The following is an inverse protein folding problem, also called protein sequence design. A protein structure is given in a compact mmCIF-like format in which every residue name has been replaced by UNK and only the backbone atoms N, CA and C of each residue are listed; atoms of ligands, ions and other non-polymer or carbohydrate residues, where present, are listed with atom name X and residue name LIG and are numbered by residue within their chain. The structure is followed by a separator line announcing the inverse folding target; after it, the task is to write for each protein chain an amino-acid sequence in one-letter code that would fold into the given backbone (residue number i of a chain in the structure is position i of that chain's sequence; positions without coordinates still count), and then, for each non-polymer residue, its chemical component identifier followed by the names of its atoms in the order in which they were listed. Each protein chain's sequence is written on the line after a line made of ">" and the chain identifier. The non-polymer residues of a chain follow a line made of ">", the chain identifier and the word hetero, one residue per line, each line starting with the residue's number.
data_IF_866986179698
#
_entry.id   IF_866986179698
#
_cell.length_a   1.000
_cell.length_b   1.000
_cell.length_c   1.000
_cell.angle_alpha   90.00
_cell.angle_beta   90.00
_cell.angle_gamma   90.00
#
_symmetry.space_group_name_H-M   'P 1'
#
loop_
_entity.id
_entity.type
_entity.pdbx_description
1 polymer ?
#
# COMPACT_ATOMS: atom_id res chain seq x y z
N UNK A 1 22.09 -14.02 -7.33
CA UNK A 1 21.53 -14.44 -6.38
C UNK A 1 21.13 -13.93 -5.32
N UNK A 2 22.11 -13.42 -4.19
CA UNK A 2 22.08 -12.76 -3.23
C UNK A 2 21.39 -11.57 -3.00
N UNK A 3 21.98 -10.91 -4.30
CA UNK A 3 21.62 -9.19 -4.41
C UNK A 3 20.14 -8.91 -5.32
N UNK A 4 20.00 -10.30 -5.80
CA UNK A 4 18.67 -10.29 -6.74
C UNK A 4 17.38 -11.05 -5.49
N UNK A 5 17.65 -11.44 -4.62
CA UNK A 5 16.38 -11.47 -3.51
C UNK A 5 17.03 -10.07 -2.52
N UNK A 6 17.94 -9.74 -2.02
CA UNK A 6 18.01 -8.27 -1.74
C UNK A 6 17.17 -7.26 -2.80
N UNK A 7 16.95 -7.07 -3.67
CA UNK A 7 16.37 -6.07 -4.21
C UNK A 7 14.51 -6.54 -3.98
N UNK A 8 14.60 -7.57 -4.24
CA UNK A 8 12.96 -8.04 -4.52
C UNK A 8 12.12 -7.92 -2.62
N UNK A 9 13.62 -7.71 -1.40
CA UNK A 9 13.24 -7.55 -0.57
C UNK A 9 12.64 -6.00 -0.37
N UNK A 10 13.76 -5.34 -1.11
CA UNK A 10 13.46 -3.66 -1.20
C UNK A 10 12.67 -3.26 -1.76
N UNK A 11 11.46 -3.92 -2.75
CA UNK A 11 10.37 -4.18 -3.63
C UNK A 11 9.48 -3.60 -2.69
N UNK A 12 9.17 -5.11 -1.99
CA UNK A 12 8.12 -5.61 -0.80
C UNK A 12 8.03 -4.27 -0.30
N UNK A 13 9.28 -3.37 0.43
CA UNK A 13 9.41 -3.02 1.40
C UNK A 13 8.54 -1.60 0.66
N UNK A 14 9.36 -1.04 -0.30
CA UNK A 14 9.16 0.03 -0.88
C UNK A 14 7.16 0.21 -1.50
N UNK A 15 6.61 -0.88 -1.65
CA UNK A 15 5.41 -1.12 -2.28
C UNK A 15 4.68 -0.52 -1.02
N UNK A 16 5.10 -1.57 -0.08
CA UNK A 16 4.10 -1.69 1.32
C UNK A 16 4.37 0.09 2.08
N UNK A 17 5.76 0.56 2.11
CA UNK A 17 5.82 2.17 2.17
C UNK A 17 5.12 2.92 1.56
N UNK A 18 4.89 2.72 0.18
CA UNK A 18 4.36 4.24 -0.77
C UNK A 18 2.77 3.66 -0.19
N UNK A 19 2.16 2.52 -0.41
CA UNK A 19 1.19 2.64 -0.26
C UNK A 19 0.37 2.86 1.24
N UNK A 20 1.11 2.81 2.29
CA UNK A 20 0.95 3.43 3.79
C UNK A 20 0.79 4.67 3.72
N UNK A 21 1.58 5.59 3.32
CA UNK A 21 2.35 6.67 3.32
C UNK A 21 0.74 7.19 2.28
N UNK A 22 0.59 7.07 0.96
CA UNK A 22 -0.33 7.79 0.48
C UNK A 22 -1.76 7.48 0.78
N UNK A 23 -2.07 6.33 1.49
CA UNK A 23 -3.40 5.88 2.09
C UNK A 23 -3.51 6.80 3.20
N UNK A 24 -2.32 7.26 4.23
CA UNK A 24 -2.16 7.75 5.86
C UNK A 24 -2.61 9.04 4.92
N UNK A 25 -1.67 10.20 3.87
CA UNK A 25 -2.12 11.53 3.15
C UNK A 25 -3.67 11.43 3.19
N UNK A 26 -4.06 10.75 2.03
CA UNK A 26 -5.62 10.66 2.26
C UNK A 26 -6.55 10.84 3.34
N UNK A 27 -6.26 9.88 4.14
CA UNK A 27 -7.22 9.78 4.85
C UNK A 27 -6.66 10.87 6.14
N UNK A 28 -6.20 11.55 6.11
CA UNK A 28 -6.19 12.49 6.29
C UNK A 28 -6.79 13.89 6.18
N UNK A 29 -6.98 13.40 4.83
CA UNK A 29 -8.21 14.85 4.57
C UNK A 29 -9.56 14.70 5.47
N UNK A 30 -9.76 13.68 6.43
CA UNK A 30 -11.21 13.79 6.95
C UNK A 30 -10.96 14.76 7.77
N UNK A 31 -9.82 14.97 8.40
CA UNK A 31 -9.45 16.01 9.57
C UNK A 31 -10.19 15.69 10.79
N UNK A 32 -10.59 14.51 11.01
CA UNK A 32 -10.96 13.67 12.55
C UNK A 32 -12.46 13.88 12.18
N UNK A 33 -13.26 13.82 11.01
CA UNK A 33 -14.97 13.68 10.43
C UNK A 33 -14.82 11.46 10.73
N UNK A 34 -15.09 11.41 11.95
CA UNK A 34 -15.60 9.97 11.68
C UNK A 34 -16.60 9.23 10.98
N UNK A 35 -17.40 10.19 10.24
CA UNK A 35 -17.80 10.04 9.38
C UNK A 35 -17.80 9.74 8.14
N UNK A 36 -16.38 10.27 7.92
CA UNK A 36 -15.77 10.16 6.74
C UNK A 36 -15.52 9.00 5.88
N UNK A 37 -16.11 8.39 4.78
CA UNK A 37 -16.00 7.31 4.34
C UNK A 37 -14.63 7.01 3.65
N UNK A 38 -13.71 6.39 4.01
CA UNK A 38 -12.56 6.52 3.79
C UNK A 38 -12.18 5.89 2.03
N UNK A 39 -13.03 4.78 1.53
CA UNK A 39 -12.99 4.90 0.11
C UNK A 39 -13.68 6.15 -0.63
N UNK A 40 -13.89 7.33 -0.44
CA UNK A 40 -14.54 8.53 -0.97
C UNK A 40 -13.21 9.73 -0.95
N UNK A 41 -12.34 9.10 0.20
CA UNK A 41 -10.97 9.90 -0.07
C UNK A 41 -10.06 9.89 -0.95
N UNK A 42 -9.72 7.85 -0.29
CA UNK A 42 -8.67 7.31 -1.18
C UNK A 42 -9.05 7.41 -2.53
N UNK A 43 -8.00 8.18 -3.48
CA UNK A 43 -7.73 8.16 -5.19
C UNK A 43 -7.04 6.42 -5.33
N UNK A 44 -7.46 6.06 -6.40
CA UNK A 44 -6.73 5.60 -7.29
C UNK A 44 -5.43 4.83 -6.89
N UNK A 45 -4.95 3.77 -6.75
CA UNK A 45 -3.58 3.28 -5.68
C UNK A 45 -2.88 3.06 -7.46
N UNK A 46 -1.78 3.59 -8.10
CA UNK A 46 -1.37 3.34 -8.44
C UNK A 46 0.31 3.92 -8.44
N UNK A 47 1.56 3.40 -9.01
CA UNK A 47 1.20 2.25 -9.88
C UNK A 47 0.51 0.45 -8.68
N UNK A 48 -0.05 0.16 -9.54
CA UNK A 48 -0.01 -1.48 -8.53
C UNK A 48 0.63 -2.57 -8.24
N UNK A 49 0.89 -2.27 -7.32
CA UNK A 49 2.57 -3.40 -7.12
C UNK A 49 2.26 -4.89 -7.76
N UNK A 50 3.30 -5.12 -8.54
CA UNK A 50 3.70 -6.38 -9.10
C UNK A 50 3.99 -7.29 -8.00
N UNK A 51 3.41 -8.54 -8.17
CA UNK A 51 3.66 -9.54 -7.25
C UNK A 51 4.87 -10.08 -6.84
N UNK A 52 5.52 -9.69 -5.83
CA UNK A 52 7.14 -10.15 -5.99
C UNK A 52 7.31 -12.10 -5.93
N UNK A 53 8.02 -12.10 -6.36
CA UNK A 53 8.83 -13.83 -6.55
C UNK A 53 9.47 -14.46 -5.85
N UNK A 54 10.02 -15.27 -5.11
CA UNK A 54 11.16 -16.03 -4.68
C UNK A 54 11.43 -17.45 -5.33
N UNK A 55 12.23 -16.89 -5.77
CA UNK A 55 12.65 -18.51 -6.82
C UNK A 55 13.29 -19.55 -5.48
N UNK A 56 13.39 -20.74 -6.18
CA UNK A 56 13.71 -21.91 -4.96
C UNK A 56 14.70 -22.06 -4.66
N UNK A 57 15.76 -21.02 -5.33
CA UNK A 57 17.19 -21.19 -5.39
C UNK A 57 17.23 -20.03 -4.19
N UNK A 58 16.51 -19.36 -4.22
CA UNK A 58 17.04 -17.99 -3.23
C UNK A 58 16.05 -18.33 -2.15
N UNK A 59 15.37 -18.84 -2.05
CA UNK A 59 14.59 -19.94 -0.75
C UNK A 59 15.43 -20.69 0.01
N UNK A 60 15.96 -21.69 -0.63
CA UNK A 60 17.09 -22.30 -1.03
C UNK A 60 18.37 -22.30 0.00
N UNK A 61 19.00 -20.84 -0.70
CA UNK A 61 20.03 -19.86 -0.11
C UNK A 61 20.05 -19.37 1.41
N UNK A 62 18.46 -18.42 1.54
CA UNK A 62 18.72 -18.36 3.19
C UNK A 62 17.82 -19.53 3.83
N UNK A 63 17.57 -20.75 3.27
CA UNK A 63 17.09 -21.25 4.29
C UNK A 63 18.32 -21.73 4.74
N UNK A 64 19.60 -22.08 3.59
CA UNK A 64 20.70 -22.73 3.95
C UNK A 64 21.53 -22.24 5.07
N UNK A 65 20.87 -20.56 5.26
CA UNK A 65 21.75 -19.68 6.30
C UNK A 65 21.28 -19.63 7.72
N UNK A 66 20.21 -19.46 7.52
CA UNK A 66 19.37 -19.06 8.47
C UNK A 66 17.45 -19.39 8.29
N UNK A 67 17.08 -20.15 9.31
CA UNK A 67 15.62 -20.65 9.31
C UNK A 67 14.48 -19.99 9.85
N UNK A 68 14.98 -19.33 10.76
CA UNK A 68 14.50 -17.94 11.11
C UNK A 68 13.65 -17.13 10.23
N UNK A 69 15.26 -16.32 9.30
CA UNK A 69 14.69 -15.49 7.86
C UNK A 69 13.79 -15.92 6.83
N UNK A 70 14.42 -17.44 6.51
CA UNK A 70 13.58 -18.18 5.82
C UNK A 70 11.94 -18.17 6.26
N UNK A 71 11.28 -18.57 7.38
CA UNK A 71 10.16 -18.53 7.89
C UNK A 71 9.57 -17.16 7.82
N UNK A 72 10.09 -15.96 8.31
CA UNK A 72 9.65 -14.15 8.10
C UNK A 72 9.92 -13.89 6.42
N UNK A 73 10.78 -14.32 5.76
CA UNK A 73 10.66 -14.38 4.28
C UNK A 73 9.22 -14.94 3.30
N UNK A 74 8.68 -15.92 4.07
CA UNK A 74 7.74 -16.54 3.78
C UNK A 74 6.49 -16.25 4.38
N UNK A 75 6.58 -15.59 5.49
CA UNK A 75 5.54 -15.15 5.91
C UNK A 75 5.19 -13.65 5.05
N UNK A 76 6.64 -12.68 4.69
CA UNK A 76 6.73 -11.68 4.38
C UNK A 76 5.86 -11.67 2.96
N UNK A 77 6.56 -12.58 2.15
CA UNK A 77 5.92 -13.28 0.60
C UNK A 77 4.21 -12.90 0.51
N UNK A 78 4.14 -13.67 1.31
CA UNK A 78 2.28 -14.06 1.75
C UNK A 78 1.35 -12.82 1.95
N UNK A 79 2.42 -12.19 2.75
CA UNK A 79 2.00 -10.41 2.96
C UNK A 79 1.63 -9.73 1.24
N UNK A 80 2.73 -9.61 1.06
CA UNK A 80 3.00 -9.08 -0.44
C UNK A 80 1.86 -9.06 -1.07
N UNK A 81 1.55 -10.66 -1.52
CA UNK A 81 0.28 -10.79 -2.04
C UNK A 81 -0.39 -11.02 -1.85
N UNK A 82 -0.93 -10.57 -0.31
CA UNK A 82 -2.15 -10.05 0.36
C UNK A 82 -2.68 -8.59 -0.04
N UNK A 83 -1.33 -7.87 -0.13
CA UNK A 83 -1.25 -6.40 -0.44
C UNK A 83 -1.79 -6.32 -1.62
N UNK A 84 -1.21 -7.53 -2.66
CA UNK A 84 -1.06 -6.53 -4.28
C UNK A 84 -2.52 -7.43 -4.79
N UNK A 85 -3.59 -8.25 -3.85
CA UNK A 85 -4.78 -8.72 -4.48
C UNK A 85 -5.99 -7.69 -3.56
N UNK A 86 -5.21 -7.48 -2.38
CA UNK A 86 -6.27 -6.20 -2.04
C UNK A 86 -6.57 -4.37 -2.95
N UNK A 87 -5.35 -4.47 -3.31
CA UNK A 87 -4.93 -3.26 -4.25
C UNK A 87 -5.76 -3.54 -5.89
N UNK A 88 -5.89 -4.53 -6.49
CA UNK A 88 -6.50 -5.10 -7.74
C UNK A 88 -7.92 -4.97 -7.14
N UNK A 89 -8.21 -5.50 -5.79
CA UNK A 89 -9.89 -5.59 -5.11
C UNK A 89 -10.48 -4.18 -5.51
N UNK A 90 -9.52 -3.42 -4.82
CA UNK A 90 -10.07 -2.28 -4.04
C UNK A 90 -10.33 -1.27 -5.27
N UNK A 91 -9.41 -1.70 -6.43
CA UNK A 91 -9.02 -0.63 -7.87
C UNK A 91 -10.50 -1.39 -8.27
N UNK A 92 -10.80 -2.42 -8.70
CA UNK A 92 -12.34 -3.31 -9.60
C UNK A 92 -13.31 -3.25 -8.46
N UNK A 93 -13.69 -2.44 -7.76
CA UNK A 93 -14.17 -2.38 -6.70
C UNK A 93 -14.68 -1.12 -6.31
N UNK A 94 -13.59 0.39 -7.15
CA UNK A 94 -14.15 1.72 -7.45
C UNK A 94 -14.51 1.77 -8.82
N UNK A 95 -13.73 1.24 -9.76
CA UNK A 95 -13.99 1.15 -11.13
C UNK A 95 -15.87 0.71 -10.89
N UNK A 96 -16.46 0.01 -10.29
CA UNK A 96 -17.93 -0.61 -10.31
C UNK A 96 -18.57 0.57 -9.67
N UNK A 97 -18.19 1.38 -8.90
CA UNK A 97 -18.85 2.21 -8.13
C UNK A 97 -18.93 3.45 -9.10
N UNK A 98 -17.72 3.67 -9.77
CA UNK A 98 -17.83 4.98 -10.88
C UNK A 98 -18.47 4.66 -12.06
N UNK A 99 -18.76 3.46 -12.36
CA UNK A 99 -19.78 2.72 -14.16
C UNK A 99 -20.74 2.81 -13.17
N UNK A 100 -21.15 2.89 -12.00
CA UNK A 100 -22.50 2.99 -12.28
C UNK A 100 -23.16 4.13 -11.84
N UNK A 101 -22.57 5.20 -11.24
CA UNK A 101 -22.90 6.48 -10.50
C UNK A 101 -21.91 8.05 -11.23
N UNK A 102 -21.37 7.76 -12.75
CA UNK A 102 -20.59 8.55 -13.55
C UNK A 102 -21.01 9.86 -13.37
N UNK A 103 -19.99 10.57 -12.31
CA UNK A 103 -19.75 11.69 -12.40
C UNK A 103 -19.65 12.32 -14.27
N UNK A 104 -20.84 13.65 -13.59
CA UNK A 104 -21.07 14.46 -14.76
C UNK A 104 -19.95 15.64 -14.38
N UNK A 105 -18.49 15.72 -14.98
CA UNK A 105 -18.25 16.41 -15.12
C UNK A 105 -18.77 17.96 -16.01
N UNK A 106 -19.21 18.88 -15.56
CA UNK A 106 -19.22 20.38 -16.06
C UNK A 106 -18.53 20.82 -16.44
N UNK A 107 -18.16 21.46 -17.48
CA UNK A 107 -17.42 21.83 -18.35
C UNK A 107 -16.57 23.15 -17.61
N UNK A 108 -15.42 23.26 -17.86
CA UNK A 108 -14.71 23.89 -17.05
C UNK A 108 -14.41 23.80 -15.37
N UNK A 109 -15.30 22.82 -14.74
CA UNK A 109 -15.06 22.06 -13.66
C UNK A 109 -13.95 20.96 -13.68
N UNK A 110 -12.97 21.14 -12.70
CA UNK A 110 -12.41 19.83 -12.00
C UNK A 110 -13.37 19.05 -11.76
N UNK A 111 -14.36 19.23 -10.83
CA UNK A 111 -15.21 17.99 -9.78
C UNK A 111 -16.36 17.84 -10.41
N UNK A 112 -16.58 16.41 -10.71
CA UNK A 112 -17.96 16.16 -11.35
C UNK A 112 -18.74 16.06 -9.96
N UNK A 113 -20.24 16.41 -9.87
CA UNK A 113 -21.00 15.81 -9.07
C UNK A 113 -22.15 15.25 -9.61
N UNK A 114 -22.96 14.16 -8.83
CA UNK A 114 -23.68 13.06 -9.42
C UNK A 114 -24.54 13.29 -8.16
N UNK A 115 -25.65 13.36 -8.42
CA UNK A 115 -27.01 13.08 -7.14
C UNK A 115 -28.01 12.17 -7.00
N UNK A 116 -27.77 11.37 -6.25
CA UNK A 116 -28.00 9.78 -5.95
C UNK A 116 -29.79 10.18 -5.45
N UNK A 117 -30.83 9.00 -5.88
CA UNK A 117 -31.76 8.69 -5.62
C UNK A 117 -31.64 7.58 -4.22
N UNK A 118 -33.12 7.96 -3.39
CA UNK A 118 -32.93 6.97 -2.11
C UNK A 118 -32.28 5.50 -2.77
N UNK A 119 -32.88 5.45 -3.40
CA UNK A 119 -32.73 3.59 -4.27
C UNK A 119 -30.97 3.42 -4.61
N UNK A 120 -30.98 4.12 -5.19
CA UNK A 120 -29.17 4.36 -5.54
C UNK A 120 -28.41 4.17 -4.39
N UNK A 121 -29.11 5.00 -3.19
CA UNK A 121 -28.12 5.19 -2.40
C UNK A 121 -28.11 3.87 -1.22
N UNK A 122 -29.55 2.83 -1.20
CA UNK A 122 -29.67 1.99 -0.72
C UNK A 122 -28.76 0.50 -1.92
N UNK A 123 -28.36 0.87 -2.77
CA UNK A 123 -27.35 0.22 -3.40
C UNK A 123 -25.86 0.62 -3.10
N UNK A 124 -25.78 1.90 -3.13
CA UNK A 124 -24.34 2.19 -2.97
C UNK A 124 -23.92 2.11 -1.52
N UNK A 125 -24.66 2.33 -0.43
CA UNK A 125 -24.03 2.31 1.19
C UNK A 125 -23.48 0.87 1.47
N UNK A 126 -23.72 -0.60 0.83
CA UNK A 126 -23.68 -1.35 1.24
C UNK A 126 -22.26 -1.52 0.57
N UNK A 127 -21.51 -1.10 -0.42
CA UNK A 127 -20.88 -1.57 -1.20
C UNK A 127 -19.44 -0.57 -1.03
N UNK A 128 -19.90 0.49 -0.55
CA UNK A 128 -19.00 1.81 0.06
C UNK A 128 -18.47 1.12 1.61
N UNK A 129 -19.57 0.64 2.57
CA UNK A 129 -18.57 -0.10 3.68
C UNK A 129 -18.10 -0.98 3.04
N UNK A 130 -18.19 -2.08 2.15
CA UNK A 130 -17.15 -2.98 1.79
C UNK A 130 -15.76 -2.17 1.20
N UNK A 131 -15.99 -1.48 0.46
CA UNK A 131 -14.69 -0.50 -0.43
C UNK A 131 -13.89 0.12 0.95
N UNK A 132 -14.16 0.70 2.03
CA UNK A 132 -14.04 0.89 3.52
C UNK A 132 -13.36 0.10 4.14
N UNK A 133 -13.77 -1.00 4.21
CA UNK A 133 -12.78 -2.44 5.24
C UNK A 133 -11.66 -2.84 3.93
N UNK A 134 -11.64 -3.02 3.10
CA UNK A 134 -10.13 -3.15 1.99
C UNK A 134 -9.75 -2.03 2.27
N UNK A 135 -10.01 -0.53 1.95
CA UNK A 135 -8.93 0.78 2.48
C UNK A 135 -8.17 0.42 3.84
N UNK A 136 -9.00 -0.05 4.68
CA UNK A 136 -8.77 -0.27 6.37
C UNK A 136 -7.77 -1.14 5.91
N UNK A 137 -8.29 -2.49 6.02
CA UNK A 137 -7.20 -3.88 5.28
C UNK A 137 -5.90 -3.50 4.94
N UNK A 138 -5.91 -2.47 3.96
CA UNK A 138 -4.87 -1.85 3.23
C UNK A 138 -4.02 -1.26 3.62
N UNK A 139 -4.00 -0.37 4.59
CA UNK A 139 -3.26 0.55 5.43
C UNK A 139 -2.60 0.02 6.38
N UNK A 140 -3.51 -1.23 6.86
CA UNK A 140 -2.44 -2.43 7.81
C UNK A 140 -1.85 -3.42 7.48
N UNK A 141 -2.04 -4.08 6.21
CA UNK A 141 -1.15 -4.86 5.75
C UNK A 141 0.05 -4.03 4.81
N UNK A 142 -0.02 -2.98 4.51
CA UNK A 142 0.83 -2.34 4.01
C UNK A 142 1.71 -1.15 4.94
N UNK A 143 1.14 -1.30 6.23
CA UNK A 143 2.33 -1.20 7.18
C UNK A 143 3.14 -2.26 7.31
N UNK A 144 2.48 -3.59 7.94
CA UNK A 144 3.07 -4.36 8.14
C UNK A 144 4.20 -5.07 7.14
N UNK A 145 3.46 -4.98 6.22
CA UNK A 145 4.98 -5.67 4.62
C UNK A 145 6.29 -4.14 5.09
N UNK A 146 5.80 -2.65 5.35
CA UNK A 146 6.84 -1.75 5.65
C UNK A 146 7.82 -2.17 6.90
N UNK A 147 7.27 -3.06 7.94
CA UNK A 147 7.75 -2.73 8.91
C UNK A 147 8.75 -4.24 8.91
N UNK A 148 8.10 -5.24 8.70
CA UNK A 148 8.81 -6.80 8.64
C UNK A 148 9.27 -6.73 7.35
N UNK A 149 9.14 -5.87 6.09
CA UNK A 149 10.21 -5.87 5.24
C UNK A 149 11.69 -5.39 5.65
N UNK A 150 11.46 -4.26 6.52
CA UNK A 150 12.47 -3.62 6.94
C UNK A 150 13.13 -4.92 7.42
N UNK A 151 12.84 -5.27 8.38
CA UNK A 151 13.57 -6.34 9.60
C UNK A 151 14.34 -7.07 8.80
N UNK A 152 13.25 -7.58 7.82
CA UNK A 152 13.90 -8.82 7.22
C UNK A 152 15.06 -8.47 6.25
N UNK A 153 14.90 -7.10 5.91
CA UNK A 153 16.26 -6.85 4.59
C UNK A 153 17.62 -6.26 5.40
N UNK A 154 17.48 -5.92 6.67
CA UNK A 154 18.30 -5.82 7.66
C UNK A 154 19.09 -6.68 8.15
N UNK A 155 18.23 -8.41 8.57
CA UNK A 155 18.60 -8.88 8.98
C UNK A 155 19.24 -9.77 7.79
N UNK A 156 18.79 -10.13 6.76
CA UNK A 156 19.64 -10.41 5.49
C UNK A 156 20.90 -9.55 5.31
N UNK A 157 21.02 -7.98 5.12
CA UNK A 157 22.13 -7.43 4.87
C UNK A 157 23.07 -8.12 6.17
N UNK A 158 23.05 -7.76 7.50
CA UNK A 158 23.85 -8.28 8.64
C UNK A 158 24.17 -9.77 8.12
N UNK A 159 23.23 -10.77 7.77
CA UNK A 159 23.80 -12.21 7.31
C UNK A 159 24.88 -12.42 6.44
N UNK A 160 24.58 -11.22 5.50
CA UNK A 160 25.23 -11.12 4.39
C UNK A 160 26.76 -10.36 4.52
N UNK A 161 26.95 -9.46 5.38
CA UNK A 161 28.00 -8.92 6.40
C UNK A 161 28.73 -10.41 6.84
N UNK A 162 28.34 -11.00 7.58
CA UNK A 162 28.66 -12.01 8.61
C UNK A 162 29.94 -13.10 7.58
N UNK A 163 28.69 -13.85 6.76
CA UNK A 163 29.13 -15.03 5.64
C UNK A 163 29.78 -14.31 4.78
N UNK A 164 29.52 -13.55 3.83
CA UNK A 164 30.33 -13.19 2.99
C UNK A 164 31.10 -12.18 2.97
N UNK A 165 31.75 -10.93 3.81
CA UNK A 165 32.20 -10.32 4.24
C UNK A 165 32.47 -9.22 3.57
N UNK A 166 30.96 -8.75 2.95
CA UNK A 166 30.92 -7.83 2.30
C UNK A 166 31.21 -6.29 3.09
N UNK A 167 31.36 -5.22 2.23
CA UNK A 167 31.47 -3.91 2.47
C UNK A 167 31.01 -2.99 2.83
N UNK A 168 29.90 -3.32 1.89
CA UNK A 168 28.34 -2.39 1.58
C UNK A 168 27.86 -1.49 2.93
N UNK A 169 27.53 -0.50 3.24
CA UNK A 169 26.83 -0.49 4.11
C UNK A 169 25.16 0.05 3.91
N UNK A 170 24.23 -0.72 4.50
CA UNK A 170 22.94 -0.57 4.44
C UNK A 170 22.05 0.29 5.17
N UNK A 171 20.92 0.93 4.84
CA UNK A 171 20.71 2.35 5.53
C UNK A 171 18.86 2.56 5.44
N UNK A 172 18.25 1.98 5.78
CA UNK A 172 16.72 2.24 5.57
C UNK A 172 15.97 3.77 6.48
N UNK A 173 16.42 4.50 5.56
CA UNK A 173 14.98 5.77 5.53
C UNK A 173 13.97 5.53 5.13
N UNK A 174 12.60 6.08 6.19
CA UNK A 174 11.77 6.37 5.45
C UNK A 174 10.95 7.63 5.63
N UNK A 175 10.46 8.33 4.35
CA UNK A 175 10.17 9.75 4.55
C UNK A 175 8.98 9.95 5.76
N UNK A 176 8.89 11.14 6.04
CA UNK A 176 8.06 11.18 6.77
C UNK A 176 7.06 12.11 5.54
N UNK A 177 5.48 11.94 5.96
CA UNK A 177 4.39 12.74 5.37
C UNK A 177 4.46 14.05 6.10
N UNK A 178 4.29 14.86 4.70
CA UNK A 178 4.24 15.83 4.94
C UNK A 178 2.82 16.37 5.54
N UNK A 179 2.35 17.19 6.48
CA UNK A 179 1.58 17.56 6.52
C UNK A 179 0.85 18.46 5.66
N UNK A 180 -0.23 18.20 4.50
CA UNK A 180 -1.08 19.18 4.06
C UNK A 180 -1.35 20.61 4.67
N UNK A 181 -0.55 21.44 5.14
CA UNK A 181 -0.83 22.42 5.60
C UNK A 181 -1.83 22.98 4.42
N UNK A 182 -3.45 23.56 4.33
CA UNK A 182 -3.88 24.14 3.77
C UNK A 182 -3.38 25.52 3.31
N UNK A 183 -2.92 25.84 2.42
CA UNK A 183 -2.50 27.41 1.77
C UNK A 183 -3.73 27.58 2.19
N UNK A 184 -3.39 28.97 3.27
CA UNK A 184 -4.29 29.79 3.37
C UNK A 184 -4.54 30.89 2.49
N UNK A 185 -6.66 30.71 2.16
CA UNK A 185 -6.71 31.31 0.83
C UNK A 185 -6.72 32.89 1.42
N UNK A 186 -5.57 33.40 1.27
CA UNK A 186 -5.54 34.98 1.33
C UNK A 186 -6.24 35.51 -0.20
N UNK A 187 -8.05 35.41 -0.03
CA UNK A 187 -8.83 35.97 -0.96
C UNK A 187 -8.15 37.54 -0.39
N UNK A 188 -7.94 38.34 -1.31
CA UNK A 188 -8.07 39.30 -1.11
C UNK A 188 -9.12 40.38 -1.60
#
# INVERSE_FOLDING_TARGET
>A
MAFAFFVKLTRILSDGHTISRDLREELAKANGDETAHPALLVRPIAPTPEKVSFTADELGLVLSLDDTLFNDVAALDRLHASVTDLVSLYSVTREKLLARFGAKIECGSSVGTTFMTSEEREWFMPRLIEADGIVVALLEYADDCKQIGADTAKRWHALMVKEFKLKQTFDIEFGKAKPNTPAANTAA
#
